data_IF_684167458126
#
_entry.id   IF_684167458126
#
_cell.length_a   1.000
_cell.length_b   1.000
_cell.length_c   1.000
_cell.angle_alpha   90.00
_cell.angle_beta   90.00
_cell.angle_gamma   90.00
#
_symmetry.space_group_name_H-M   'P 1'
#
loop_
_entity.id
_entity.type
_entity.pdbx_description
1 polymer ?
#
# COMPACT_ATOMS: atom_id res chain seq x y z
N UNK A 1 -1.83 -3.75 -28.65
CA UNK A 1 -1.83 -4.27 -27.89
C UNK A 1 -1.52 -5.13 -27.35
N UNK A 2 -1.21 -5.20 -27.04
CA UNK A 2 -1.86 -5.94 -26.28
C UNK A 2 -0.92 -5.70 -25.42
N UNK A 3 -1.87 -5.65 -24.28
CA UNK A 3 -0.94 -5.20 -23.38
C UNK A 3 -0.48 -6.82 -22.55
N UNK A 4 0.48 -7.24 -23.06
CA UNK A 4 0.50 -8.16 -22.08
C UNK A 4 1.02 -8.09 -20.49
N UNK A 5 0.75 -9.08 -20.04
CA UNK A 5 0.86 -9.34 -18.74
C UNK A 5 2.11 -8.36 -18.03
N UNK A 6 3.17 -8.84 -18.88
CA UNK A 6 4.63 -8.57 -18.14
C UNK A 6 4.95 -7.04 -18.44
N UNK A 7 3.59 -6.35 -19.12
CA UNK A 7 4.02 -4.58 -19.00
C UNK A 7 3.39 -3.88 -17.92
N UNK A 8 2.75 -4.67 -16.84
CA UNK A 8 2.78 -3.82 -15.93
C UNK A 8 3.12 -2.88 -15.04
N UNK A 9 2.41 -1.75 -15.02
CA UNK A 9 3.51 -0.55 -14.75
C UNK A 9 3.99 -0.49 -13.58
N UNK A 10 5.23 -0.43 -13.59
CA UNK A 10 6.17 0.12 -12.50
C UNK A 10 5.63 -0.02 -10.97
N UNK A 11 4.93 1.02 -10.73
CA UNK A 11 4.11 1.63 -9.50
C UNK A 11 3.29 0.24 -9.22
N UNK A 12 2.59 -0.73 -10.10
CA UNK A 12 1.53 -2.03 -9.86
C UNK A 12 2.44 -2.84 -9.02
N UNK A 13 3.69 -3.31 -9.69
CA UNK A 13 5.12 -3.77 -9.28
C UNK A 13 5.70 -3.68 -8.00
N UNK A 14 5.55 -2.32 -7.45
CA UNK A 14 6.24 -2.45 -6.15
C UNK A 14 4.85 -2.40 -5.14
N UNK A 15 3.48 -1.92 -5.40
CA UNK A 15 2.60 -2.56 -4.85
C UNK A 15 2.60 -3.83 -5.06
N UNK A 16 2.52 -4.94 -5.57
CA UNK A 16 2.86 -5.83 -5.43
C UNK A 16 3.71 -6.54 -4.47
N UNK A 17 4.76 -6.11 -4.50
CA UNK A 17 6.12 -6.04 -3.48
C UNK A 17 5.89 -5.82 -2.25
N UNK A 18 4.95 -4.55 -1.51
CA UNK A 18 5.07 -3.98 -0.66
C UNK A 18 3.67 -5.09 -0.25
N UNK A 19 2.58 -5.34 -1.21
CA UNK A 19 1.56 -6.10 -0.24
C UNK A 19 2.16 -7.66 -0.50
N UNK A 20 2.62 -7.95 -1.00
CA UNK A 20 3.93 -9.42 -0.25
C UNK A 20 4.44 -8.96 1.05
N UNK A 21 4.77 -8.36 1.48
CA UNK A 21 6.03 -8.08 2.69
C UNK A 21 4.85 -7.85 3.52
N UNK A 22 3.72 -7.14 3.44
CA UNK A 22 2.22 -7.31 4.34
C UNK A 22 1.79 -8.48 4.63
N UNK A 23 1.66 -9.70 3.99
CA UNK A 23 1.30 -10.88 3.63
C UNK A 23 1.97 -11.87 4.41
N UNK A 24 3.67 -11.29 4.34
CA UNK A 24 4.38 -12.27 4.89
C UNK A 24 4.72 -11.52 6.62
N UNK A 25 3.99 -10.62 6.70
CA UNK A 25 4.33 -10.08 8.27
C UNK A 25 5.63 -9.13 8.63
N UNK A 26 6.11 -9.15 7.02
CA UNK A 26 7.18 -8.09 7.49
C UNK A 26 7.13 -6.86 8.62
N UNK A 27 5.98 -6.44 8.05
CA UNK A 27 5.44 -5.11 8.63
C UNK A 27 4.00 -5.73 9.47
N UNK A 28 3.98 -5.36 10.52
CA UNK A 28 2.38 -6.31 11.24
C UNK A 28 1.37 -4.79 11.12
N UNK A 29 0.04 -5.11 11.06
CA UNK A 29 -1.09 -4.10 11.59
C UNK A 29 -0.60 -3.00 12.69
N UNK A 30 -0.85 -2.28 11.91
CA UNK A 30 -0.76 -0.85 13.16
C UNK A 30 0.64 -0.25 13.28
N UNK A 31 1.91 -0.94 12.43
CA UNK A 31 3.24 -1.03 12.40
C UNK A 31 3.17 0.26 11.06
N UNK A 32 4.28 1.15 11.66
CA UNK A 32 4.92 1.83 10.35
C UNK A 32 5.82 0.78 9.30
N UNK A 33 5.55 1.30 8.22
CA UNK A 33 6.33 0.79 6.75
C UNK A 33 7.34 1.77 6.70
N UNK A 34 8.68 1.43 5.88
CA UNK A 34 9.43 2.64 5.64
C UNK A 34 9.00 3.47 4.86
N UNK A 35 9.65 5.01 5.04
CA UNK A 35 9.18 6.21 4.32
C UNK A 35 8.91 5.77 2.70
N UNK A 36 8.79 6.83 2.16
CA UNK A 36 8.62 6.54 0.62
C UNK A 36 10.23 6.26 -0.08
N UNK A 37 10.95 7.38 0.92
CA UNK A 37 12.47 7.73 0.40
C UNK A 37 12.96 6.33 0.91
N UNK A 38 12.97 5.62 1.80
CA UNK A 38 13.55 4.29 2.22
C UNK A 38 13.64 3.30 1.44
N UNK A 39 11.84 3.27 1.23
CA UNK A 39 10.69 2.63 -0.08
C UNK A 39 11.39 2.09 -1.20
N UNK A 40 11.74 3.87 -1.77
CA UNK A 40 12.58 3.82 -3.07
C UNK A 40 13.44 3.86 -3.34
N UNK A 41 14.70 3.70 -2.20
CA UNK A 41 16.36 3.18 -2.21
C UNK A 41 16.19 1.82 -2.34
N UNK A 42 15.07 0.81 -1.07
CA UNK A 42 15.12 -0.79 -1.50
C UNK A 42 14.67 -1.04 -2.84
N UNK A 43 13.43 -0.08 -3.66
CA UNK A 43 13.27 -1.22 -4.38
C UNK A 43 13.91 -0.53 -5.77
N UNK A 44 14.76 0.54 -5.39
CA UNK A 44 15.73 1.23 -6.92
C UNK A 44 14.62 1.68 -7.80
N UNK A 45 13.48 2.36 -7.25
CA UNK A 45 12.84 3.06 -8.48
C UNK A 45 12.58 4.78 -7.70
N UNK A 46 11.70 5.69 -8.24
CA UNK A 46 11.28 7.20 -7.92
C UNK A 46 10.42 6.87 -6.80
N UNK A 47 10.80 8.17 -6.05
CA UNK A 47 9.75 8.39 -4.65
C UNK A 47 8.28 8.46 -5.23
N UNK A 48 8.04 8.91 -6.18
CA UNK A 48 6.84 9.09 -7.54
C UNK A 48 6.29 7.59 -7.37
N UNK A 49 7.27 6.77 -8.14
CA UNK A 49 6.86 5.44 -8.39
C UNK A 49 5.93 5.00 -6.99
N UNK A 50 6.89 4.88 -5.93
CA UNK A 50 6.48 4.48 -4.52
C UNK A 50 5.25 4.95 -3.62
N UNK A 51 5.24 6.59 -3.94
CA UNK A 51 3.96 6.95 -3.84
C UNK A 51 2.60 6.84 -4.24
N UNK A 52 2.84 6.73 -5.58
CA UNK A 52 1.72 5.91 -6.22
C UNK A 52 1.15 4.23 -5.80
N UNK A 53 2.02 4.21 -5.03
CA UNK A 53 1.69 2.50 -5.47
C UNK A 53 1.34 2.48 -3.49
N UNK A 54 1.58 3.20 -3.02
CA UNK A 54 1.30 3.35 -1.74
C UNK A 54 -0.38 4.27 -1.65
N UNK A 55 -0.72 5.00 -2.69
CA UNK A 55 -1.36 5.48 -2.44
C UNK A 55 -3.39 4.62 -3.50
N UNK A 56 -2.49 3.69 -3.78
CA UNK A 56 -3.83 2.77 -4.15
C UNK A 56 -3.73 1.91 -2.76
N UNK A 57 -2.50 1.33 -2.10
CA UNK A 57 -2.80 0.34 -1.24
C UNK A 57 -3.64 0.82 -0.07
N UNK A 58 -3.73 2.94 0.41
CA UNK A 58 -4.91 3.49 1.14
C UNK A 58 -5.75 3.71 0.45
N UNK A 59 -5.80 3.84 -0.87
CA UNK A 59 -7.27 3.67 -1.70
C UNK A 59 -8.02 2.48 -1.07
N UNK A 60 -7.26 1.21 -1.01
CA UNK A 60 -7.54 -0.12 -0.64
C UNK A 60 -7.48 -0.45 0.85
N UNK A 61 -7.37 0.91 1.67
CA UNK A 61 -7.57 0.52 2.86
C UNK A 61 -6.56 -0.37 3.91
N UNK A 62 -5.56 -0.79 3.10
CA UNK A 62 -4.39 -1.66 3.27
C UNK A 62 -2.98 -0.75 4.27
N UNK A 63 -3.48 0.46 3.84
CA UNK A 63 -2.44 1.00 4.81
C UNK A 63 -2.93 2.66 5.28
N UNK A 64 -2.55 3.26 6.07
CA UNK A 64 -3.62 4.70 5.87
C UNK A 64 -1.61 5.39 6.23
N UNK A 65 -2.41 6.80 6.05
CA UNK A 65 -1.30 7.65 5.82
C UNK A 65 -1.56 8.68 7.01
N UNK A 66 -0.64 8.98 7.89
CA UNK A 66 -1.05 9.60 8.95
C UNK A 66 0.16 10.77 9.00
N UNK A 67 -0.32 11.79 8.31
CA UNK A 67 0.34 13.29 8.47
C UNK A 67 0.91 13.38 9.42
N UNK A 68 2.52 13.63 8.92
CA UNK A 68 3.56 13.95 9.51
C UNK A 68 4.76 13.04 10.70
N UNK A 69 3.43 11.51 10.22
CA UNK A 69 4.00 10.41 11.12
C UNK A 69 4.41 9.48 10.04
N UNK A 70 4.00 9.44 9.18
CA UNK A 70 4.50 8.52 8.27
C UNK A 70 2.71 7.62 7.79
N UNK A 71 3.63 6.72 7.30
CA UNK A 71 1.77 5.24 6.54
C UNK A 71 2.37 4.17 7.56
N UNK A 72 1.59 3.84 7.68
CA UNK A 72 0.98 2.55 8.59
C UNK A 72 0.36 1.87 8.03
N UNK A 73 0.67 0.05 8.84
CA UNK A 73 -0.22 -0.99 7.95
C UNK A 73 -1.84 -0.72 8.83
N UNK A 74 -2.73 -0.61 8.19
CA UNK A 74 -4.04 -0.43 8.38
C UNK A 74 -4.30 -1.69 9.33
N UNK A 75 -4.84 -1.23 10.52
CA UNK A 75 -5.41 -2.29 11.73
C UNK A 75 -6.77 -3.10 11.32
N UNK A 76 -7.26 -4.07 12.02
CA UNK A 76 -8.24 -4.84 11.67
C UNK A 76 -9.38 -4.00 11.84
N UNK A 77 -9.56 -2.78 12.64
CA UNK A 77 -10.47 -2.24 12.85
C UNK A 77 -11.38 -0.89 11.82
N UNK A 78 -9.70 -0.38 10.67
CA UNK A 78 -9.67 0.36 10.03
C UNK A 78 -9.93 -0.39 8.60
N UNK A 79 -9.49 -1.58 8.45
CA UNK A 79 -10.04 -2.31 7.41
C UNK A 79 -11.62 -2.74 7.51
N UNK A 80 -11.92 -2.65 8.45
CA UNK A 80 -13.73 -3.30 8.81
C UNK A 80 -14.49 -1.79 8.19
N UNK A 81 -13.92 -0.39 8.23
CA UNK A 81 -14.53 0.67 8.05
C UNK A 81 -14.97 0.77 6.75
N UNK A 82 -14.12 0.50 6.17
CA UNK A 82 -15.05 0.78 4.50
C UNK A 82 -16.40 -0.70 4.56
N UNK A 83 -15.75 -1.79 5.03
CA UNK A 83 -16.70 -2.66 4.68
C UNK A 83 -18.07 -2.37 5.73
N UNK A 84 -17.77 -1.79 6.54
CA UNK A 84 -19.18 -1.55 7.81
C UNK A 84 -19.98 -0.55 6.79
N UNK A 85 -19.33 0.43 5.90
CA UNK A 85 -19.95 1.66 5.62
C UNK A 85 -20.78 0.74 4.10
N UNK A 86 -19.73 -0.24 3.08
CA UNK A 86 -20.99 -0.85 2.78
C UNK A 86 -22.18 -2.05 3.58
N UNK A 87 -22.23 -2.32 4.54
CA UNK A 87 -23.14 -2.84 4.81
C UNK A 87 -24.53 -2.01 5.41
N UNK A 88 -23.79 -0.69 5.71
CA UNK A 88 -24.95 0.28 6.51
C UNK A 88 -25.46 1.03 4.79
N UNK A 89 -25.46 0.69 4.17
CA UNK A 89 -25.95 1.25 2.84
C UNK A 89 -27.15 -0.02 1.99
N UNK A 90 -27.75 0.17 2.00
CA UNK A 90 -29.11 -0.88 1.98
C UNK A 90 -28.87 -1.24 0.61
#
# INVERSE_FOLDING_TARGET
MAQTPAFSPLYQQIKGLILQSLRVGEWKPGEAIPSEMELAVRFRVSQGTVRKAIDELAAENLVVRRQGKGTFVATHAEQQVQFRFLKLVP
#
